data_IF_466038895077
#
_entry.id   IF_466038895077
#
_cell.length_a   1.000
_cell.length_b   1.000
_cell.length_c   1.000
_cell.angle_alpha   90.00
_cell.angle_beta   90.00
_cell.angle_gamma   90.00
#
_symmetry.space_group_name_H-M   'P 1'
#
loop_
_entity.id
_entity.type
_entity.pdbx_description
1 polymer ?
#
# COMPACT_ATOMS: atom_id res chain seq x y z
N UNK A 1 23.17 -15.07 -12.53
CA UNK A 1 22.30 -13.79 -11.80
C UNK A 1 20.73 -13.80 -13.26
N UNK A 2 21.61 -13.53 -14.49
CA UNK A 2 20.73 -13.13 -15.45
C UNK A 2 19.76 -14.25 -15.70
N UNK A 3 19.83 -15.67 -15.36
CA UNK A 3 18.38 -16.74 -15.32
C UNK A 3 17.59 -15.93 -14.28
N UNK A 4 17.40 -15.50 -13.20
CA UNK A 4 16.92 -15.74 -12.02
C UNK A 4 15.07 -14.23 -12.27
N UNK A 5 16.54 -12.87 -12.95
CA UNK A 5 15.81 -11.83 -13.87
C UNK A 5 14.74 -11.96 -15.16
N UNK A 6 14.60 -12.84 -15.65
CA UNK A 6 14.23 -13.38 -16.93
C UNK A 6 12.87 -14.45 -16.48
N UNK A 7 13.07 -15.20 -15.56
CA UNK A 7 12.33 -16.14 -15.15
C UNK A 7 12.19 -15.55 -13.59
N UNK A 8 11.34 -14.34 -12.92
CA UNK A 8 11.20 -13.70 -11.98
C UNK A 8 10.11 -14.44 -11.33
N UNK A 9 8.78 -14.66 -11.81
CA UNK A 9 7.35 -15.46 -11.66
C UNK A 9 7.74 -17.02 -10.94
N UNK A 10 8.96 -17.52 -12.19
CA UNK A 10 9.33 -18.55 -11.41
C UNK A 10 9.86 -19.00 -10.21
N UNK A 11 10.78 -18.18 -10.15
CA UNK A 11 11.71 -17.88 -8.42
C UNK A 11 10.63 -17.11 -7.44
N UNK A 12 9.88 -16.32 -7.88
CA UNK A 12 9.10 -15.79 -7.22
C UNK A 12 8.48 -17.18 -6.42
N UNK A 13 7.55 -17.64 -7.26
CA UNK A 13 6.75 -19.24 -7.01
C UNK A 13 8.01 -20.34 -6.17
N UNK A 14 9.42 -20.31 -6.09
CA UNK A 14 9.96 -21.38 -5.66
C UNK A 14 10.44 -20.39 -4.14
N UNK A 15 10.04 -18.88 -4.09
CA UNK A 15 10.67 -18.37 -2.79
C UNK A 15 9.12 -18.51 -2.27
N UNK A 16 8.18 -18.81 -2.83
CA UNK A 16 6.74 -18.92 -2.15
C UNK A 16 6.32 -20.46 -1.47
N UNK A 17 7.21 -21.04 -2.09
CA UNK A 17 7.00 -22.91 -1.98
C UNK A 17 8.18 -23.36 -0.62
N UNK A 18 9.21 -22.52 -0.81
CA UNK A 18 10.30 -22.97 0.07
C UNK A 18 10.99 -22.42 0.65
N UNK A 19 10.41 -20.86 0.82
CA UNK A 19 11.32 -19.96 1.81
C UNK A 19 10.89 -20.36 3.45
N UNK A 20 11.43 -20.31 4.66
CA UNK A 20 10.79 -20.14 5.90
C UNK A 20 10.14 -18.82 6.23
N UNK A 21 8.65 -19.21 6.89
CA UNK A 21 7.96 -17.77 7.40
C UNK A 21 8.56 -16.67 7.78
N UNK A 22 9.93 -16.81 8.43
CA UNK A 22 10.60 -15.88 9.07
C UNK A 22 11.50 -15.40 7.99
N UNK A 23 12.16 -15.77 6.77
CA UNK A 23 13.16 -15.88 6.13
C UNK A 23 12.26 -15.01 4.63
N UNK A 24 11.08 -15.32 4.52
CA UNK A 24 10.23 -14.55 4.00
C UNK A 24 10.04 -13.12 3.16
N UNK A 25 10.09 -12.47 3.77
CA UNK A 25 9.98 -10.70 3.92
C UNK A 25 11.26 -10.64 3.50
N UNK A 26 12.78 -11.00 4.13
CA UNK A 26 13.68 -10.95 3.83
C UNK A 26 14.25 -11.18 2.31
N UNK A 27 13.78 -12.35 1.88
CA UNK A 27 13.94 -12.76 0.85
C UNK A 27 13.62 -12.33 -0.13
N UNK A 28 12.10 -12.66 -0.49
CA UNK A 28 11.44 -11.53 -1.01
C UNK A 28 11.64 -9.90 -1.33
N UNK A 29 12.15 -9.28 0.03
CA UNK A 29 12.58 -7.89 -0.61
C UNK A 29 13.92 -7.34 -1.24
N UNK A 30 15.07 -8.56 -0.73
CA UNK A 30 16.53 -8.98 -1.45
C UNK A 30 16.41 -8.95 -2.40
N UNK A 31 15.01 -10.14 -3.28
CA UNK A 31 14.75 -10.36 -4.71
C UNK A 31 14.74 -9.20 -5.20
N UNK A 32 13.33 -8.17 -4.82
CA UNK A 32 12.52 -7.29 -5.36
C UNK A 32 13.62 -6.36 -5.62
N UNK A 33 14.91 -6.22 -4.55
CA UNK A 33 16.03 -5.20 -5.00
C UNK A 33 16.42 -5.50 -6.03
N UNK A 34 17.35 -6.83 -6.58
CA UNK A 34 17.44 -7.41 -7.36
C UNK A 34 17.20 -6.53 -8.70
N UNK A 35 16.05 -7.23 -8.61
CA UNK A 35 14.69 -6.68 -9.86
C UNK A 35 14.84 -5.54 -10.14
N UNK A 36 15.14 -4.75 -8.57
CA UNK A 36 14.89 -3.04 -9.07
C UNK A 36 15.73 -2.56 -10.01
N UNK A 37 17.28 -2.79 -9.59
CA UNK A 37 18.25 -2.35 -10.01
C UNK A 37 19.17 -3.06 -11.43
N UNK A 38 18.40 -4.50 -11.72
CA UNK A 38 17.90 -4.42 -13.49
C UNK A 38 17.06 -3.49 -14.23
N UNK A 39 16.62 -3.04 -13.32
CA UNK A 39 15.28 -1.95 -14.89
C UNK A 39 13.62 -2.49 -14.69
N UNK A 40 13.46 -3.50 -13.80
CA UNK A 40 12.14 -4.35 -14.52
C UNK A 40 11.28 -3.37 -12.84
N UNK A 41 10.89 -2.13 -12.91
CA UNK A 41 10.34 -1.94 -11.74
C UNK A 41 8.82 -2.39 -11.94
N UNK A 42 8.35 -2.80 -12.89
CA UNK A 42 6.87 -3.86 -12.38
C UNK A 42 7.13 -4.97 -11.87
N UNK A 43 7.94 -5.96 -12.03
CA UNK A 43 8.44 -7.27 -11.15
C UNK A 43 8.92 -6.78 -9.88
N UNK A 44 9.36 -5.29 -9.65
CA UNK A 44 10.35 -5.55 -8.24
C UNK A 44 8.94 -4.95 -7.22
N UNK A 45 8.17 -4.09 -8.34
CA UNK A 45 6.73 -3.76 -7.19
C UNK A 45 6.26 -4.74 -6.85
N UNK A 46 5.69 -5.32 -7.45
CA UNK A 46 4.67 -7.35 -7.16
C UNK A 46 5.64 -7.65 -5.89
N UNK A 47 6.94 -7.72 -6.38
CA UNK A 47 7.87 -8.38 -5.27
C UNK A 47 7.78 -7.81 -3.56
N UNK A 48 8.17 -6.35 -3.49
CA UNK A 48 8.11 -5.63 -2.46
C UNK A 48 6.42 -5.35 -1.66
N UNK A 49 5.66 -5.53 -2.99
CA UNK A 49 4.19 -5.87 -2.48
C UNK A 49 4.35 -7.30 -1.55
N UNK A 50 4.55 -7.60 -2.17
CA UNK A 50 4.76 -9.83 -1.69
C UNK A 50 5.72 -9.59 -0.42
N UNK A 51 6.61 -8.80 0.13
CA UNK A 51 7.41 -8.55 1.19
C UNK A 51 6.55 -7.86 2.20
N UNK A 52 5.42 -6.75 1.26
CA UNK A 52 4.87 -6.28 2.61
C UNK A 52 5.96 -4.70 2.93
N UNK A 53 6.65 -4.26 1.98
CA UNK A 53 7.66 -3.37 1.84
C UNK A 53 7.33 -2.18 1.86
N UNK A 54 6.28 -1.28 2.57
CA UNK A 54 5.69 -0.04 1.88
C UNK A 54 6.42 0.99 1.19
N UNK A 55 7.52 1.32 1.78
CA UNK A 55 8.29 2.46 1.93
C UNK A 55 8.83 2.51 0.46
N UNK A 56 9.73 1.05 0.09
CA UNK A 56 10.00 0.92 -1.07
C UNK A 56 9.30 0.63 -2.37
N UNK A 57 7.58 0.32 -2.11
CA UNK A 57 6.89 0.02 -3.29
C UNK A 57 6.19 1.46 -3.30
N UNK A 58 5.93 2.63 -2.37
CA UNK A 58 5.65 3.94 -2.33
C UNK A 58 6.97 4.74 -3.44
N UNK A 59 7.48 4.27 -2.67
CA UNK A 59 8.86 5.02 -3.77
C UNK A 59 9.23 4.95 -5.18
N UNK A 60 8.66 3.72 -5.65
CA UNK A 60 8.74 3.19 -7.06
C UNK A 60 7.48 3.56 -7.68
N UNK A 61 6.52 3.76 -6.90
CA UNK A 61 4.86 4.67 -7.48
C UNK A 61 5.27 6.30 -7.32
N UNK A 62 5.99 6.73 -6.68
CA UNK A 62 6.30 8.38 -6.79
C UNK A 62 7.12 8.28 -8.23
N UNK A 63 8.31 7.68 -8.27
CA UNK A 63 9.15 8.00 -9.14
C UNK A 63 8.17 7.58 -10.80
N UNK A 64 7.50 6.58 -10.73
CA UNK A 64 6.50 6.46 -12.15
C UNK A 64 5.32 7.76 -12.32
N UNK A 65 5.20 7.97 -11.10
CA UNK A 65 4.02 9.01 -11.36
C UNK A 65 4.64 10.23 -11.45
N UNK A 66 6.04 10.35 -11.41
CA UNK A 66 7.12 11.87 -11.91
C UNK A 66 6.66 12.02 -13.06
N UNK A 67 6.47 11.01 -13.96
CA UNK A 67 6.50 11.53 -15.21
C UNK A 67 4.93 10.98 -16.11
N UNK A 68 3.91 11.46 -15.01
CA UNK A 68 2.73 12.10 -15.71
C UNK A 68 2.61 12.89 -15.46
N UNK A 69 1.49 13.72 -16.65
CA UNK A 69 1.38 15.12 -16.39
C UNK A 69 0.09 15.41 -15.65
N UNK A 70 -0.23 15.20 -14.40
CA UNK A 70 -1.16 15.16 -13.39
C UNK A 70 -0.86 16.89 -12.17
N UNK A 71 -2.04 17.31 -11.81
CA UNK A 71 -1.85 18.07 -10.33
C UNK A 71 -1.47 17.58 -9.61
N UNK A 72 -0.68 18.66 -9.05
CA UNK A 72 0.16 17.87 -7.43
C UNK A 72 -1.33 16.94 -6.21
N UNK A 73 -1.96 17.97 -6.74
CA UNK A 73 -3.39 16.94 -5.92
C UNK A 73 -3.81 15.63 -6.06
N UNK A 74 -3.76 15.84 -7.34
CA UNK A 74 -4.14 14.46 -7.90
C UNK A 74 -2.95 13.07 -7.89
N UNK A 75 -1.55 13.77 -7.64
CA UNK A 75 -0.19 12.57 -7.56
C UNK A 75 -0.61 12.50 -6.08
N UNK A 76 -0.78 13.38 -5.61
CA UNK A 76 -0.76 13.29 -3.79
C UNK A 76 -2.00 12.11 -3.43
N UNK A 77 -2.96 12.19 -3.97
CA UNK A 77 -4.42 11.48 -4.19
C UNK A 77 -4.24 9.96 -4.49
N UNK A 78 -4.01 9.52 -5.61
CA UNK A 78 -3.00 8.84 -5.95
C UNK A 78 -2.96 7.95 -5.04
N UNK A 79 -1.20 8.31 -4.75
CA UNK A 79 -0.46 7.42 -3.83
C UNK A 79 -0.72 7.78 -2.79
N UNK A 80 -1.57 8.32 -2.11
CA UNK A 80 -1.90 8.27 -0.58
C UNK A 80 -3.58 7.01 -0.76
N UNK A 81 -4.06 6.88 -1.91
CA UNK A 81 -5.01 6.10 -1.96
C UNK A 81 -4.63 4.28 -2.14
N UNK A 82 -3.82 4.28 -2.90
CA UNK A 82 -2.68 2.76 -2.95
C UNK A 82 -2.12 2.46 -2.14
N UNK A 83 -1.56 3.77 -1.30
CA UNK A 83 -0.65 3.49 0.01
C UNK A 83 -1.24 2.70 1.42
N UNK A 84 -2.73 3.66 1.22
CA UNK A 84 -3.64 3.07 2.51
C UNK A 84 -3.83 1.14 2.49
N UNK A 85 -4.45 1.23 1.00
CA UNK A 85 -4.81 0.04 0.70
C UNK A 85 -3.86 -1.11 0.85
N UNK A 86 -2.92 -0.41 0.60
CA UNK A 86 -1.50 -1.65 0.74
C UNK A 86 -0.96 -2.23 2.39
N UNK A 87 -1.15 -0.63 3.01
CA UNK A 87 -1.01 -0.41 3.96
C UNK A 87 -1.84 -1.30 5.10
N UNK A 88 -3.31 -1.70 4.67
CA UNK A 88 -4.44 -2.41 5.34
C UNK A 88 -4.34 -3.70 5.07
N UNK A 89 -4.03 -4.00 3.96
CA UNK A 89 -3.69 -5.47 3.18
C UNK A 89 -2.30 -6.15 3.38
N UNK A 90 -1.32 -5.09 4.20
CA UNK A 90 -0.12 -6.12 4.78
C UNK A 90 -0.16 -5.80 5.97
N UNK A 91 -1.05 -5.42 6.66
CA UNK A 91 -1.35 -5.46 8.30
C UNK A 91 -0.03 -4.83 8.80
N UNK A 92 0.92 -4.32 8.09
CA UNK A 92 1.74 -3.26 8.23
C UNK A 92 1.22 -1.82 9.42
N UNK A 93 2.03 -1.93 10.53
CA UNK A 93 1.47 -0.83 11.71
C UNK A 93 2.24 0.44 11.65
N UNK A 94 3.77 -0.42 11.28
CA UNK A 94 4.60 1.01 11.46
C UNK A 94 5.20 1.74 10.24
N UNK A 95 4.83 2.54 10.26
CA UNK A 95 4.78 3.85 9.03
C UNK A 95 6.47 4.85 9.09
N UNK A 96 6.90 4.90 8.08
CA UNK A 96 8.02 6.30 8.06
C UNK A 96 8.11 7.41 7.96
N UNK A 97 8.73 7.81 8.42
CA UNK A 97 8.79 9.77 8.20
C UNK A 97 7.91 9.99 6.72
N UNK A 98 8.93 9.34 5.69
CA UNK A 98 7.69 9.61 4.31
C UNK A 98 6.47 9.30 4.38
N UNK A 99 5.86 8.49 5.12
CA UNK A 99 4.50 8.48 4.69
C UNK A 99 3.79 8.77 5.92
N UNK A 100 4.11 9.68 6.87
CA UNK A 100 3.42 10.54 7.90
C UNK A 100 3.46 11.95 6.73
N UNK A 101 4.58 12.31 6.24
CA UNK A 101 4.51 13.79 5.29
C UNK A 101 3.59 13.27 4.40
N UNK A 102 3.57 12.11 3.80
CA UNK A 102 2.38 12.03 2.60
C UNK A 102 0.67 12.21 3.37
N UNK A 103 1.02 11.63 4.45
CA UNK A 103 -0.18 11.55 4.92
C UNK A 103 -0.59 12.75 5.36
N UNK A 104 0.19 13.58 5.73
CA UNK A 104 -0.06 15.12 5.98
C UNK A 104 -0.68 15.88 4.92
N UNK A 105 0.24 15.76 3.67
CA UNK A 105 -0.13 16.75 2.52
C UNK A 105 -1.19 16.23 2.27
N UNK A 106 -2.01 15.08 2.29
CA UNK A 106 -3.34 14.87 1.81
C UNK A 106 -4.31 15.19 2.41
N UNK A 107 -4.22 14.88 3.94
CA UNK A 107 -4.76 15.60 4.81
C UNK A 107 -4.77 17.20 4.69
N UNK A 108 -3.88 17.86 4.44
CA UNK A 108 -4.27 19.42 4.22
C UNK A 108 -5.25 19.54 2.57
N UNK A 109 -4.55 18.49 1.56
CA UNK A 109 -5.76 18.58 0.66
C UNK A 109 -7.18 18.37 0.88
N UNK A 110 -7.63 17.42 1.84
CA UNK A 110 -8.94 16.79 1.80
C UNK A 110 -8.96 18.50 2.96
N UNK A 111 -8.48 18.82 3.62
CA UNK A 111 -9.04 20.05 4.40
C UNK A 111 -9.40 21.17 3.82
N UNK A 112 -8.45 21.73 2.66
CA UNK A 112 -8.49 22.65 2.14
C UNK A 112 -9.81 22.27 0.90
N UNK A 113 -10.35 21.14 0.65
CA UNK A 113 -11.72 21.09 -0.22
C UNK A 113 -13.19 20.65 0.78
N UNK A 114 -12.69 21.08 1.93
CA UNK A 114 -14.13 21.22 2.55
C UNK A 114 -14.01 19.39 3.43
N UNK A 115 -13.41 18.40 2.97
CA UNK A 115 -13.35 16.98 3.49
C UNK A 115 -12.69 16.75 4.69
N UNK A 116 -13.73 17.61 6.11
CA UNK A 116 -12.59 17.69 7.35
C UNK A 116 -12.95 15.81 7.99
N UNK A 117 -14.28 15.69 7.87
CA UNK A 117 -14.08 14.17 7.92
C UNK A 117 -13.46 13.09 7.64
N UNK A 118 -13.53 13.21 6.52
CA UNK A 118 -12.20 12.12 5.35
C UNK A 118 -10.95 12.32 6.04
N UNK A 119 -10.44 13.59 5.71
CA UNK A 119 -9.14 13.46 6.65
C UNK A 119 -8.79 13.57 8.29
N UNK A 120 -9.80 13.48 9.09
CA UNK A 120 -9.51 12.84 10.67
C UNK A 120 -9.45 11.09 10.52
N UNK A 121 -10.47 11.02 9.43
CA UNK A 121 -10.38 9.41 9.39
C UNK A 121 -9.02 9.01 8.43
N UNK A 122 -8.28 9.21 7.91
CA UNK A 122 -7.18 9.02 7.07
C UNK A 122 -6.10 9.25 8.29
N UNK A 123 -6.14 10.17 9.02
CA UNK A 123 -5.20 10.17 10.08
C UNK A 123 -5.05 9.28 11.41
N UNK A 124 -6.80 9.34 11.62
CA UNK A 124 -6.89 8.02 12.75
C UNK A 124 -6.43 6.43 12.41
N UNK A 125 -6.03 6.07 10.91
CA UNK A 125 -5.70 4.78 10.51
C UNK A 125 -4.33 4.50 10.38
N UNK A 126 -3.54 6.18 10.90
CA UNK A 126 -1.83 6.08 10.88
C UNK A 126 -1.74 5.53 12.39
N UNK A 127 -2.40 5.77 13.28
CA UNK A 127 -2.32 5.47 14.73
C UNK A 127 -1.89 6.96 15.50
N UNK A 128 -2.32 6.51 16.89
CA UNK A 128 -1.97 8.16 17.50
C UNK A 128 -0.75 7.86 18.35
N UNK A 129 0.04 7.03 18.21
CA UNK A 129 1.33 7.11 19.55
C UNK A 129 2.47 7.27 18.64
N UNK A 130 2.77 7.66 17.46
CA UNK A 130 3.87 7.80 16.42
C UNK A 130 3.71 9.30 15.72
N UNK A 131 2.63 10.14 15.86
CA UNK A 131 2.44 11.13 15.33
C UNK A 131 3.27 12.12 15.91
N UNK A 132 4.09 12.50 14.46
CA UNK A 132 4.76 14.08 14.00
C UNK A 132 4.35 15.19 14.82
N UNK A 133 4.78 15.78 15.25
CA UNK A 133 4.04 17.25 16.42
C UNK A 133 3.15 18.02 15.21
N UNK A 134 3.61 17.97 13.56
CA UNK A 134 3.01 18.57 13.02
C UNK A 134 1.19 18.64 12.47
N UNK A 135 1.87 16.63 12.40
CA UNK A 135 0.29 15.67 12.10
C UNK A 135 -0.80 15.63 13.63
N UNK A 136 0.07 16.24 14.79
CA UNK A 136 -0.77 16.28 16.02
C UNK A 136 -1.06 17.77 15.68
N UNK A 137 -0.51 18.74 15.25
CA UNK A 137 -1.61 20.15 15.58
C UNK A 137 -2.06 20.27 14.57
N UNK A 138 -2.44 19.16 12.99
CA UNK A 138 -3.28 19.31 12.12
C UNK A 138 -4.43 18.19 12.67
N UNK A 139 -4.01 17.24 13.26
CA UNK A 139 -5.57 16.80 13.59
C UNK A 139 -6.17 17.12 14.96
N UNK A 140 -5.63 18.15 15.77
CA UNK A 140 -6.53 18.89 16.69
C UNK A 140 -7.03 20.37 16.08
N UNK A 141 -6.55 21.17 15.07
CA UNK A 141 -7.15 21.91 13.48
C UNK A 141 -8.39 21.17 13.67
N UNK A 142 -8.27 19.78 13.20
CA UNK A 142 -9.73 19.26 12.22
C UNK A 142 -10.49 18.77 13.22
N UNK A 143 -10.10 18.46 14.59
CA UNK A 143 -11.19 17.82 15.82
C UNK A 143 -11.85 19.30 16.08
N UNK A 144 -11.44 20.11 16.41
CA UNK A 144 -11.87 21.61 17.08
C UNK A 144 -13.36 22.39 15.59
N UNK A 145 -12.69 21.92 14.63
CA UNK A 145 -13.60 22.20 13.10
C UNK A 145 -14.38 21.33 13.36
N UNK A 146 -14.23 20.12 13.21
CA UNK A 146 -15.56 19.09 13.38
C UNK A 146 -16.63 19.11 14.47
N UNK A 147 -15.97 19.56 15.76
CA UNK A 147 -16.58 19.21 16.76
C UNK A 147 -17.88 20.46 16.99
N UNK A 148 -17.73 21.30 15.85
CA UNK A 148 -18.77 22.44 15.39
C UNK A 148 -19.99 21.71 14.87
N UNK A 149 -20.04 20.73 14.46
CA UNK A 149 -20.63 20.28 13.75
C UNK A 149 -20.81 18.42 13.28
N UNK A 150 -22.21 18.40 15.15
CA UNK A 150 -22.12 16.37 15.07
C UNK A 150 -22.63 15.76 13.75
N UNK A 151 -21.30 14.69 13.31
CA UNK A 151 -22.25 13.83 12.37
C UNK A 151 -21.26 12.48 12.37
N UNK A 152 -21.49 11.46 12.98
CA UNK A 152 -21.69 10.40 12.82
C UNK A 152 -20.18 8.93 12.93
N UNK A 153 -20.16 8.37 13.23
CA UNK A 153 -19.65 7.19 13.07
C UNK A 153 -19.72 6.63 11.81
N UNK A 154 -18.82 6.51 10.61
CA UNK A 154 -18.84 5.66 10.00
C UNK A 154 -17.42 5.05 9.31
N UNK A 155 -17.08 4.44 9.94
CA UNK A 155 -15.93 3.39 9.75
C UNK A 155 -15.96 2.33 8.35
N UNK A 156 -17.47 2.56 7.65
CA UNK A 156 -17.88 1.95 6.52
C UNK A 156 -17.62 2.69 4.99
N UNK A 157 -17.64 3.93 5.23
CA UNK A 157 -17.98 4.61 4.08
C UNK A 157 -16.54 4.88 3.28
N UNK A 158 -15.38 5.08 4.28
CA UNK A 158 -13.92 4.95 3.34
C UNK A 158 -13.61 3.97 2.71
N UNK A 159 -14.17 1.92 3.20
CA UNK A 159 -13.82 1.10 2.34
C UNK A 159 -14.54 1.14 1.15
N UNK A 160 -15.45 1.90 0.73
CA UNK A 160 -16.51 1.90 -0.20
C UNK A 160 -15.69 2.89 -1.52
N UNK A 161 -15.45 3.97 -0.31
CA UNK A 161 -14.88 4.95 -1.41
C UNK A 161 -13.44 4.93 -2.30
N UNK A 162 -12.52 4.65 -1.20
CA UNK A 162 -11.24 4.28 -1.84
C UNK A 162 -10.78 2.52 -3.03
N UNK A 163 -12.06 2.07 -2.78
CA UNK A 163 -12.41 1.14 -3.98
C UNK A 163 -13.18 1.45 -5.28
N UNK A 164 -13.53 2.25 -5.14
CA UNK A 164 -14.17 3.07 -6.44
C UNK A 164 -14.80 4.55 -6.41
N UNK A 165 -13.69 5.55 -6.63
CA UNK A 165 -13.79 6.71 -6.90
C UNK A 165 -13.79 6.96 -8.11
N UNK A 166 -12.61 5.91 -9.42
CA UNK A 166 -12.60 6.22 -10.66
C UNK A 166 -12.73 4.73 -11.33
N UNK A 167 -13.91 4.75 -12.28
CA UNK A 167 -14.18 3.63 -13.03
C UNK A 167 -13.20 2.95 -14.14
N UNK A 168 -11.94 2.76 -13.56
CA UNK A 168 -10.60 1.68 -14.02
C UNK A 168 -10.20 0.97 -12.91
N UNK A 169 -10.44 0.43 -11.79
CA UNK A 169 -9.72 -0.23 -10.76
C UNK A 169 -9.52 -1.22 -11.79
N UNK A 170 -8.64 -2.01 -12.74
CA UNK A 170 -7.84 -2.86 -12.77
C UNK A 170 -7.62 -3.55 -11.90
N UNK A 171 -8.40 -4.76 -11.13
CA UNK A 171 -7.19 -5.86 -10.16
C UNK A 171 -6.90 -5.79 -8.89
N UNK A 172 -7.65 -4.89 -8.40
CA UNK A 172 -7.67 -5.46 -6.68
C UNK A 172 -8.01 -6.72 -6.24
N UNK A 173 -8.98 -6.70 -7.60
CA UNK A 173 -9.85 -8.13 -7.36
C UNK A 173 -9.17 -9.62 -7.70
N UNK A 174 -8.23 -9.92 -8.53
CA UNK A 174 -7.50 -11.07 -8.61
C UNK A 174 -5.64 -11.13 -7.84
N UNK A 175 -5.15 -10.31 -7.41
CA UNK A 175 -4.21 -10.20 -7.01
C UNK A 175 -3.52 -9.19 -5.74
N UNK A 176 -4.36 -9.79 -4.44
CA UNK A 176 -3.85 -10.38 -3.14
C UNK A 176 -3.22 -12.21 -4.00
N UNK A 177 -3.70 -12.26 -4.64
CA UNK A 177 -3.49 -14.12 -5.04
C UNK A 177 -3.59 -15.05 -4.41
N UNK A 178 -3.88 -14.70 -2.86
CA UNK A 178 -4.21 -16.12 -2.07
C UNK A 178 -4.15 -14.94 -0.95
N UNK A 179 -5.58 -15.08 0.12
CA UNK A 179 -5.33 -14.27 1.43
C UNK A 179 -4.53 -14.90 2.26
N UNK A 180 -3.40 -14.33 2.35
CA UNK A 180 -2.35 -15.36 2.48
C UNK A 180 -2.61 -16.52 1.63
N UNK A 181 -1.18 -16.91 0.71
CA UNK A 181 -0.89 -18.52 0.44
C UNK A 181 -0.54 -19.43 1.34
N UNK A 182 -1.40 -20.04 2.14
CA UNK A 182 -1.57 -20.34 3.37
C UNK A 182 -1.42 -19.57 4.48
N UNK A 183 -2.04 -19.11 5.00
CA UNK A 183 -3.23 -18.63 6.45
C UNK A 183 -2.44 -19.80 7.38
N UNK A 184 -1.26 -20.80 7.40
CA UNK A 184 -1.17 -21.88 7.89
C UNK A 184 -1.25 -23.01 6.90
N UNK A 185 -0.24 -23.97 7.07
CA UNK A 185 -0.29 -25.37 6.22
C UNK A 185 -1.22 -25.59 6.27
N UNK A 186 -1.94 -26.65 5.03
CA UNK A 186 -2.80 -27.93 5.03
C UNK A 186 -1.30 -28.72 4.59
N UNK A 187 -1.44 -29.89 5.54
CA UNK A 187 -0.33 -30.90 4.68
C UNK A 187 -1.00 -31.85 4.17
N UNK A 188 0.02 -31.84 2.79
CA UNK A 188 -0.39 -33.04 1.85
C UNK A 188 -1.34 -32.63 0.18
N UNK A 189 -0.23 -32.73 -0.53
CA UNK A 189 -0.52 -32.84 -2.20
C UNK A 189 -1.84 -32.42 -2.92
N UNK A 190 -1.63 -31.75 -3.86
CA UNK A 190 -2.09 -31.32 -4.70
C UNK A 190 -1.70 -30.15 -5.65
N UNK A 191 -0.93 -30.06 -6.52
CA UNK A 191 -0.43 -28.40 -7.63
C UNK A 191 -1.24 -28.25 -8.17
N UNK A 192 -1.80 -27.40 -8.07
CA UNK A 192 -2.22 -26.22 -9.42
C UNK A 192 -1.68 -25.28 -9.80
N UNK A 193 -0.91 -24.83 -10.49
CA UNK A 193 -0.90 -23.47 -10.27
C UNK A 193 -1.56 -22.85 -11.53
N UNK A 194 -2.25 -21.25 -10.38
CA UNK A 194 -2.85 -20.27 -11.19
C UNK A 194 -2.54 -19.86 -12.80
N UNK A 195 -2.65 -20.44 -13.80
CA UNK A 195 -2.42 -20.01 -14.75
C UNK A 195 -2.54 -18.47 -15.38
N UNK A 196 -3.58 -18.09 -14.80
CA UNK A 196 -4.10 -16.68 -15.46
C UNK A 196 -3.44 -15.37 -14.77
N UNK A 197 -2.25 -15.12 -14.67
CA UNK A 197 -1.98 -13.60 -13.72
C UNK A 197 -1.27 -13.01 -15.57
N UNK A 198 -2.22 -12.49 -16.20
CA UNK A 198 -1.67 -11.65 -17.93
C UNK A 198 -1.73 -10.15 -16.78
#
# INVERSE_FOLDING_TARGET
MLRLLRSWKETLGLLCSFAQPEEWTLLCDTFASIIATSGNTHAATLCYICAGSIDKTVGIWSMTLATENKSYADLIQYLMEKTIVFALASGQKRFSDSLFKLVEKYAEILVSQGQLSTAMEYLKLMGTEELSPELTILRDRISLATESGVYLKNNLFIFFTVLYPYGRVLFITTSIVCNRVFTYRKPKRSYHFCQNCE
#
